data_IF_784153641860
#
_entry.id   IF_784153641860
#
_cell.length_a   1.000
_cell.length_b   1.000
_cell.length_c   1.000
_cell.angle_alpha   90.00
_cell.angle_beta   90.00
_cell.angle_gamma   90.00
#
_symmetry.space_group_name_H-M   'P 1'
#
loop_
_entity.id
_entity.type
_entity.pdbx_description
1 polymer ?
#
# COMPACT_ATOMS: atom_id res chain seq x y z
N UNK A 1 21.59 0.99 -20.09
CA UNK A 1 21.15 0.42 -19.07
C UNK A 1 20.34 1.86 -18.14
N UNK A 2 19.33 1.97 -17.72
CA UNK A 2 18.74 2.81 -16.88
C UNK A 2 19.18 2.85 -15.67
N UNK A 3 19.81 3.52 -14.76
CA UNK A 3 19.81 2.81 -13.25
C UNK A 3 19.28 4.47 -12.32
N UNK A 4 19.19 3.92 -11.13
CA UNK A 4 18.53 4.53 -10.05
C UNK A 4 19.08 6.03 -10.14
N UNK A 5 19.71 6.41 -10.21
CA UNK A 5 20.89 7.10 -10.34
C UNK A 5 20.18 8.12 -11.88
N UNK A 6 20.48 7.75 -12.78
CA UNK A 6 20.09 8.17 -13.93
C UNK A 6 18.73 9.39 -13.30
N UNK A 7 17.63 8.28 -12.99
CA UNK A 7 16.34 8.41 -12.80
C UNK A 7 16.13 9.34 -11.98
N UNK A 8 17.05 9.75 -10.88
CA UNK A 8 16.75 10.66 -9.88
C UNK A 8 17.46 11.86 -10.60
N UNK A 9 18.14 11.78 -11.22
CA UNK A 9 18.61 13.35 -12.55
C UNK A 9 17.67 14.01 -12.97
N UNK A 10 17.19 12.94 -13.77
CA UNK A 10 15.75 13.19 -14.61
C UNK A 10 14.97 13.94 -13.76
N UNK A 11 14.36 13.37 -12.49
CA UNK A 11 13.45 14.17 -11.62
C UNK A 11 13.92 15.23 -11.24
N UNK A 12 15.13 15.25 -11.05
CA UNK A 12 15.48 16.83 -10.44
C UNK A 12 15.50 17.76 -11.33
N UNK A 13 15.81 17.29 -12.46
CA UNK A 13 15.79 18.31 -13.60
C UNK A 13 14.24 18.59 -14.27
N UNK A 14 13.46 17.65 -14.12
CA UNK A 14 11.63 18.36 -14.33
C UNK A 14 11.61 18.89 -13.39
N UNK A 15 12.00 18.28 -11.90
CA UNK A 15 11.44 19.41 -10.58
C UNK A 15 12.21 20.78 -10.67
N UNK A 16 12.98 21.27 -11.17
CA UNK A 16 13.88 22.71 -11.84
C UNK A 16 12.96 23.41 -12.33
N UNK A 17 12.79 22.22 -13.92
CA UNK A 17 11.95 22.87 -14.79
C UNK A 17 10.62 23.33 -14.80
N UNK A 18 10.13 22.65 -13.53
CA UNK A 18 8.47 23.44 -13.72
C UNK A 18 8.61 24.01 -12.44
N UNK A 19 10.09 24.68 -11.61
CA UNK A 19 10.33 25.70 -10.76
C UNK A 19 9.92 25.06 -9.48
N UNK A 20 9.89 23.61 -8.95
CA UNK A 20 9.72 23.26 -7.87
C UNK A 20 11.00 23.00 -7.10
N UNK A 21 11.88 24.07 -6.74
CA UNK A 21 12.93 24.31 -5.87
C UNK A 21 13.45 24.59 -4.11
N UNK A 22 12.12 24.35 -3.59
CA UNK A 22 12.23 24.17 -2.11
C UNK A 22 10.63 24.07 -1.86
N UNK A 23 10.83 23.54 -0.36
CA UNK A 23 9.48 23.00 0.21
C UNK A 23 8.71 22.02 -0.96
N UNK A 24 9.17 21.45 -1.06
CA UNK A 24 9.09 20.03 -1.71
C UNK A 24 8.80 18.87 -1.04
N UNK A 25 7.71 18.18 -1.14
CA UNK A 25 7.04 16.82 0.17
C UNK A 25 7.29 15.59 -1.26
N UNK A 26 8.03 14.88 -0.75
CA UNK A 26 8.84 13.70 -1.71
C UNK A 26 8.07 12.43 -0.81
N UNK A 27 7.35 11.36 -1.62
CA UNK A 27 7.09 10.01 -1.47
C UNK A 27 7.53 9.00 -2.45
N UNK A 28 8.51 8.35 -1.93
CA UNK A 28 9.01 7.05 -2.68
C UNK A 28 8.59 5.59 -2.14
N UNK A 29 7.85 5.21 -3.33
CA UNK A 29 7.54 3.66 -3.10
C UNK A 29 8.41 2.46 -3.85
N UNK A 30 8.47 1.80 -3.13
CA UNK A 30 8.91 0.31 -3.57
C UNK A 30 10.52 0.94 -4.32
N UNK A 31 10.61 0.97 -5.63
CA UNK A 31 11.76 1.40 -6.18
C UNK A 31 11.68 2.40 -6.20
N UNK A 32 10.59 3.48 -6.46
CA UNK A 32 10.36 4.92 -5.80
C UNK A 32 11.35 5.41 -5.46
N UNK A 33 11.34 4.73 -3.59
CA UNK A 33 12.49 4.83 -2.81
C UNK A 33 13.48 4.77 -2.95
N UNK A 34 13.89 4.18 -3.63
CA UNK A 34 15.13 3.88 -4.13
C UNK A 34 15.59 5.09 -4.89
N UNK A 35 14.95 5.20 -5.52
CA UNK A 35 15.23 6.66 -6.83
C UNK A 35 15.38 8.27 -5.39
N UNK A 36 14.28 8.03 -4.68
CA UNK A 36 14.02 9.16 -3.65
C UNK A 36 15.35 8.97 -2.94
N UNK A 37 15.93 8.22 -2.43
CA UNK A 37 17.15 7.97 -1.76
C UNK A 37 18.64 8.81 -2.53
N UNK A 38 18.23 8.48 -3.74
CA UNK A 38 19.43 8.89 -4.70
C UNK A 38 19.03 10.99 -5.02
N UNK A 39 18.12 11.04 -4.94
CA UNK A 39 17.33 12.51 -5.05
C UNK A 39 18.01 13.21 -3.86
N UNK A 40 17.49 12.94 -2.41
CA UNK A 40 17.48 13.62 -1.44
C UNK A 40 19.35 13.78 -1.15
N UNK A 41 19.83 12.61 -1.51
CA UNK A 41 21.16 12.85 -1.37
C UNK A 41 22.06 13.51 -2.59
N UNK A 42 20.97 13.55 -3.65
CA UNK A 42 22.08 15.01 -4.75
C UNK A 42 21.37 16.47 -4.51
N UNK A 43 20.22 16.55 -3.57
CA UNK A 43 19.66 17.97 -3.54
C UNK A 43 18.51 17.63 -2.48
N UNK A 44 18.99 18.01 -0.44
CA UNK A 44 18.48 17.91 0.13
C UNK A 44 17.79 19.19 0.47
N UNK A 45 18.15 20.24 -0.02
CA UNK A 45 18.20 21.44 0.02
C UNK A 45 16.21 21.59 -0.95
N UNK A 46 16.21 21.14 -1.49
CA UNK A 46 14.87 21.16 -2.65
C UNK A 46 13.36 20.59 -1.81
N UNK A 47 13.89 19.59 -0.85
CA UNK A 47 12.63 18.73 0.10
C UNK A 47 12.42 19.17 1.67
N UNK A 48 10.65 19.76 1.93
CA UNK A 48 10.66 19.94 3.43
C UNK A 48 10.53 18.10 4.20
N UNK A 49 9.85 17.49 3.43
CA UNK A 49 9.72 16.15 4.21
C UNK A 49 9.71 14.88 3.02
N UNK A 50 10.27 13.73 3.45
CA UNK A 50 10.32 12.49 2.70
C UNK A 50 9.42 11.50 3.28
N UNK A 51 8.40 10.95 2.47
CA UNK A 51 8.25 9.35 2.84
C UNK A 51 8.90 8.64 2.05
N UNK A 52 9.46 7.58 3.17
CA UNK A 52 9.42 5.90 2.49
C UNK A 52 8.61 5.19 2.89
N UNK A 53 8.49 4.32 1.65
CA UNK A 53 7.13 2.91 1.80
C UNK A 53 7.83 1.85 0.99
N UNK A 54 7.92 1.16 1.98
CA UNK A 54 7.91 -0.38 1.38
C UNK A 54 9.57 -0.98 0.39
N UNK A 55 10.27 0.08 0.61
CA UNK A 55 11.70 -0.38 0.19
C UNK A 55 12.76 -0.09 0.59
N UNK A 56 14.18 -0.20 0.06
CA UNK A 56 15.30 -0.74 0.73
C UNK A 56 16.84 0.24 -0.07
N UNK A 57 17.90 0.39 1.20
CA UNK A 57 18.65 1.49 0.41
C UNK A 57 19.40 0.48 -0.55
N UNK A 58 19.06 -0.39 -1.37
CA UNK A 58 19.91 -1.15 -2.20
C UNK A 58 20.99 -1.83 -1.71
N UNK A 59 21.10 -1.90 -0.77
CA UNK A 59 22.50 -2.92 -0.06
C UNK A 59 21.92 -4.33 0.60
N UNK A 60 20.47 -4.55 0.47
CA UNK A 60 20.04 -5.94 0.84
C UNK A 60 19.68 -6.52 -0.18
N UNK A 61 20.33 -7.56 -0.66
CA UNK A 61 19.60 -8.14 -2.00
C UNK A 61 18.55 -8.67 -1.92
N UNK A 62 17.53 -7.83 -2.20
CA UNK A 62 15.81 -8.66 -2.28
C UNK A 62 16.17 -10.46 -3.06
N UNK A 63 15.77 -10.96 -2.54
CA UNK A 63 15.49 -12.51 -3.13
C UNK A 63 15.27 -12.57 -4.57
N UNK A 64 15.52 -12.73 -5.43
CA UNK A 64 15.70 -12.93 -7.29
C UNK A 64 13.46 -13.32 -6.98
N UNK A 65 13.38 -14.21 -6.39
CA UNK A 65 12.39 -15.17 -6.10
C UNK A 65 11.06 -14.06 -5.51
N UNK A 66 11.26 -12.96 -4.99
CA UNK A 66 10.29 -12.37 -4.36
C UNK A 66 10.17 -11.14 -5.12
N UNK A 67 11.33 -10.73 -6.07
CA UNK A 67 11.07 -9.75 -6.98
C UNK A 67 10.21 -10.68 -8.20
N UNK A 68 10.76 -11.43 -8.48
CA UNK A 68 9.71 -12.18 -9.79
C UNK A 68 8.41 -12.64 -9.38
N UNK A 69 8.10 -13.48 -8.16
CA UNK A 69 6.65 -13.18 -7.88
C UNK A 69 5.53 -11.88 -7.60
N UNK A 70 6.24 -10.62 -7.28
CA UNK A 70 5.36 -9.69 -7.17
C UNK A 70 5.33 -9.12 -8.79
N UNK A 71 6.63 -9.34 -9.46
CA UNK A 71 6.05 -8.86 -11.24
C UNK A 71 5.23 -9.59 -11.81
N UNK A 72 5.22 -11.05 -11.16
CA UNK A 72 4.44 -12.27 -11.77
C UNK A 72 3.01 -11.85 -11.52
N UNK A 73 2.75 -11.61 -10.35
CA UNK A 73 1.33 -11.08 -10.00
C UNK A 73 0.92 -9.57 -10.29
N UNK A 74 1.55 -8.95 -10.76
CA UNK A 74 1.30 -7.08 -11.01
C UNK A 74 0.52 -7.44 -12.65
N UNK A 75 1.52 -8.20 -13.42
CA UNK A 75 1.77 -8.18 -14.98
C UNK A 75 1.12 -9.64 -15.60
N UNK A 76 1.03 -10.83 -14.57
CA UNK A 76 0.75 -11.57 -15.83
C UNK A 76 -0.46 -12.92 -14.60
N UNK A 77 -0.52 -12.18 -13.64
CA UNK A 77 -1.77 -12.83 -13.17
C UNK A 77 -3.35 -11.88 -13.05
N UNK A 78 -4.26 -12.51 -14.18
CA UNK A 78 -5.41 -11.90 -14.71
C UNK A 78 -6.92 -12.18 -13.69
N UNK A 79 -6.65 -13.41 -13.02
CA UNK A 79 -7.78 -13.58 -12.34
C UNK A 79 -7.58 -13.03 -10.73
N UNK A 80 -8.66 -12.48 -10.41
CA UNK A 80 -8.79 -12.04 -8.96
C UNK A 80 -8.19 -13.06 -7.69
N UNK A 81 -9.03 -14.43 -8.04
CA UNK A 81 -8.44 -15.40 -7.25
C UNK A 81 -6.93 -15.98 -7.26
N UNK A 82 -6.43 -16.36 -8.34
CA UNK A 82 -5.48 -16.36 -8.45
C UNK A 82 -4.72 -15.55 -8.31
N UNK A 83 -4.69 -14.13 -7.89
CA UNK A 83 -3.89 -12.85 -7.57
C UNK A 83 -3.91 -13.11 -6.05
N UNK A 84 -5.18 -12.98 -5.58
CA UNK A 84 -5.10 -13.55 -4.13
C UNK A 84 -4.35 -14.30 -3.27
N UNK A 85 -4.50 -15.73 -4.14
CA UNK A 85 -3.98 -16.47 -3.57
C UNK A 85 -2.51 -16.59 -3.52
N UNK A 86 -1.95 -15.98 -4.98
CA UNK A 86 -0.41 -16.31 -5.00
C UNK A 86 0.46 -14.80 -3.89
N UNK A 87 -0.44 -13.71 -3.61
CA UNK A 87 -0.60 -12.97 -2.73
C UNK A 87 -0.40 -13.56 -1.31
N UNK A 88 -1.31 -14.38 -1.14
CA UNK A 88 -1.15 -14.90 0.26
C UNK A 88 -0.15 -15.84 0.68
N UNK A 89 0.27 -16.45 -0.13
CA UNK A 89 1.60 -17.55 0.01
C UNK A 89 3.10 -16.88 -0.48
N UNK A 90 2.82 -15.63 -0.84
CA UNK A 90 4.19 -14.73 -1.14
C UNK A 90 4.30 -14.06 0.52
N UNK A 91 2.85 -13.59 1.06
CA UNK A 91 3.37 -12.65 2.64
C UNK A 91 2.72 -12.81 3.47
N UNK A 92 2.73 -14.69 3.41
CA UNK A 92 2.41 -15.66 4.77
C UNK A 92 3.06 -16.75 4.71
N UNK A 93 3.77 -17.18 5.86
CA UNK A 93 4.47 -18.69 5.67
C UNK A 93 3.04 -19.97 5.69
N UNK A 94 3.56 -20.80 5.12
CA UNK A 94 2.70 -21.98 4.59
C UNK A 94 2.57 -22.51 6.37
N UNK A 95 3.17 -22.46 7.16
CA UNK A 95 2.22 -22.71 8.70
C UNK A 95 1.82 -22.42 8.82
N UNK A 96 1.82 -20.85 8.91
CA UNK A 96 0.49 -20.25 9.12
C UNK A 96 -0.69 -20.13 8.36
N UNK A 97 -0.61 -20.24 7.02
CA UNK A 97 -1.59 -20.38 6.31
C UNK A 97 -2.40 -21.62 6.47
N UNK A 98 -1.88 -22.70 6.66
CA UNK A 98 -2.97 -24.18 6.88
C UNK A 98 -2.86 -24.39 8.25
N UNK A 99 -2.75 -23.37 9.12
CA UNK A 99 -3.20 -23.59 10.59
C UNK A 99 -5.07 -22.61 10.94
N UNK A 100 -5.24 -23.42 11.55
CA UNK A 100 -6.98 -23.11 12.13
C UNK A 100 -6.54 -21.83 12.23
N UNK A 101 -7.79 -20.36 12.02
CA UNK A 101 -8.13 -19.19 12.56
C UNK A 101 -7.72 -19.12 14.27
N UNK A 102 -7.03 -18.11 14.74
CA UNK A 102 -7.30 -17.76 16.48
C UNK A 102 -8.68 -17.16 16.35
N UNK A 103 -9.61 -16.17 15.81
CA UNK A 103 -10.44 -15.94 15.72
C UNK A 103 -11.76 -17.07 15.66
N UNK A 104 -13.05 -17.34 16.20
CA UNK A 104 -13.74 -18.69 16.37
C UNK A 104 -14.61 -17.85 14.66
N UNK A 105 -13.87 -18.97 13.66
CA UNK A 105 -14.77 -18.38 12.61
C UNK A 105 -14.93 -19.88 12.09
N UNK A 106 -15.85 -19.84 11.26
CA UNK A 106 -16.41 -21.38 9.90
C UNK A 106 -14.93 -21.80 9.31
N UNK A 107 -14.01 -21.34 9.24
CA UNK A 107 -12.98 -21.78 8.31
C UNK A 107 -12.21 -22.43 9.09
N UNK A 108 -11.50 -23.41 7.91
CA UNK A 108 -10.97 -24.19 8.32
C UNK A 108 -9.41 -24.24 8.65
N UNK A 109 -8.65 -22.97 7.85
CA UNK A 109 -7.33 -22.06 7.64
C UNK A 109 -7.56 -21.18 7.87
N UNK A 110 -6.43 -20.57 7.94
CA UNK A 110 -6.36 -18.87 8.06
C UNK A 110 -6.34 -18.63 6.43
N UNK A 111 -5.73 -19.23 5.61
CA UNK A 111 -5.82 -19.72 4.20
C UNK A 111 -7.44 -19.21 3.60
N UNK A 112 -8.64 -19.80 4.25
CA UNK A 112 -9.43 -19.66 3.81
C UNK A 112 -10.71 -18.45 4.33
N UNK A 113 -10.23 -18.19 5.30
CA UNK A 113 -10.84 -16.68 5.81
C UNK A 113 -10.25 -15.82 5.27
N UNK A 114 -9.00 -15.85 4.87
CA UNK A 114 -8.19 -14.29 4.55
C UNK A 114 -8.26 -14.81 2.79
N UNK A 115 -8.98 -15.56 2.09
CA UNK A 115 -9.51 -15.74 0.94
C UNK A 115 -11.14 -14.92 0.85
N UNK A 116 -11.72 -15.31 1.25
CA UNK A 116 -13.28 -15.22 2.10
C UNK A 116 -13.07 -13.62 2.27
N UNK A 117 -12.45 -12.92 3.26
CA UNK A 117 -12.35 -11.90 3.25
C UNK A 117 -12.18 -10.62 2.39
N UNK A 118 -10.89 -11.20 1.44
CA UNK A 118 -10.65 -10.59 0.27
C UNK A 118 -11.28 -10.22 -0.85
N UNK A 119 -12.20 -11.67 -0.84
CA UNK A 119 -13.67 -11.62 -1.86
C UNK A 119 -14.95 -11.19 -1.54
N UNK A 120 -14.89 -10.75 -0.21
CA UNK A 120 -16.14 -9.56 0.60
C UNK A 120 -15.86 -8.24 -0.23
N UNK A 121 -14.65 -7.79 0.31
CA UNK A 121 -13.78 -6.60 0.32
C UNK A 121 -13.76 -6.23 -1.29
N UNK A 122 -13.99 -7.37 -2.17
CA UNK A 122 -13.45 -7.02 -3.13
C UNK A 122 -15.17 -6.21 -4.77
N UNK A 123 -15.92 -7.64 -3.83
CA UNK A 123 -17.76 -7.36 -3.79
C UNK A 123 -17.99 -5.68 -3.41
N UNK A 124 -17.60 -5.51 -1.75
CA UNK A 124 -18.13 -3.92 -1.57
C UNK A 124 -17.37 -3.06 -2.60
N UNK A 125 -15.87 -2.89 -3.18
CA UNK A 125 -15.61 -2.11 -4.11
C UNK A 125 -16.25 -1.93 -5.44
N UNK A 126 -17.44 -3.46 -5.67
CA UNK A 126 -17.41 -3.31 -6.87
C UNK A 126 -18.65 -3.20 -7.21
N UNK A 127 -19.52 -2.39 -6.20
CA UNK A 127 -20.71 -1.73 -6.65
C UNK A 127 -21.10 -0.82 -7.37
N UNK A 128 -22.03 -1.27 -8.24
CA UNK A 128 -22.77 -0.74 -9.49
C UNK A 128 -22.83 0.71 -8.65
N UNK A 129 -22.25 1.51 -9.69
CA UNK A 129 -22.52 3.13 -9.57
C UNK A 129 -23.83 3.63 -9.52
N UNK A 130 -24.45 2.53 -9.99
CA UNK A 130 -26.25 3.22 -10.20
C UNK A 130 -27.05 2.97 -8.87
N UNK A 131 -26.26 2.16 -7.77
CA UNK A 131 -26.89 1.61 -6.52
C UNK A 131 -26.44 2.69 -5.74
N UNK A 132 -25.75 3.65 -5.62
CA UNK A 132 -25.07 4.58 -5.22
C UNK A 132 -26.17 5.58 -4.89
N UNK A 133 -26.66 6.18 -4.25
CA UNK A 133 -27.99 7.18 -4.00
C UNK A 133 -26.83 8.58 -4.31
N UNK A 134 -28.07 8.84 -5.12
CA UNK A 134 -27.35 10.43 -5.50
C UNK A 134 -27.76 11.50 -4.10
N UNK A 135 -27.03 12.60 -4.45
CA UNK A 135 -26.58 13.04 -3.13
C UNK A 135 -28.20 13.84 -2.70
N UNK A 136 -29.14 14.06 -3.99
CA UNK A 136 -30.59 14.61 -3.85
C UNK A 136 -31.53 13.74 -2.72
N UNK A 137 -31.15 12.49 -2.72
CA UNK A 137 -31.57 11.56 -1.79
C UNK A 137 -31.29 11.52 -0.61
N UNK A 138 -30.54 11.85 -0.14
CA UNK A 138 -30.26 12.22 0.73
C UNK A 138 -30.64 13.43 2.15
N UNK A 139 -31.48 13.38 3.24
CA UNK A 139 -31.95 14.26 3.64
C UNK A 139 -31.13 15.09 4.12
N UNK A 140 -31.37 16.19 4.49
CA UNK A 140 -30.48 17.43 4.58
C UNK A 140 -29.81 17.35 5.52
N UNK A 141 -28.35 17.42 6.17
CA UNK A 141 -27.40 17.34 6.83
C UNK A 141 -27.12 18.63 8.47
N UNK A 142 -28.86 18.31 8.59
CA UNK A 142 -29.12 18.91 10.32
C UNK A 142 -29.07 17.79 11.37
N UNK A 143 -28.97 16.64 11.58
CA UNK A 143 -28.44 15.95 12.05
C UNK A 143 -26.87 15.49 12.60
N UNK A 144 -26.25 16.46 13.08
CA UNK A 144 -25.12 17.10 14.22
C UNK A 144 -24.39 15.67 14.16
N UNK A 145 -23.24 16.04 13.32
CA UNK A 145 -21.83 14.97 13.00
C UNK A 145 -21.68 14.84 14.70
N UNK A 146 -21.99 13.85 15.49
CA UNK A 146 -21.42 13.13 16.65
C UNK A 146 -19.96 13.32 16.31
N UNK A 147 -18.70 13.39 17.06
CA UNK A 147 -17.22 13.13 16.61
C UNK A 147 -16.97 11.90 16.87
N UNK A 148 -16.53 11.18 16.11
CA UNK A 148 -15.91 9.86 16.05
C UNK A 148 -15.55 9.35 17.22
N UNK A 149 -15.84 8.37 17.96
CA UNK A 149 -15.35 7.82 19.30
C UNK A 149 -13.89 7.41 19.25
N UNK A 150 -13.21 8.33 19.74
CA UNK A 150 -11.22 8.27 19.61
C UNK A 150 -11.60 7.22 20.99
N UNK A 151 -11.64 6.09 20.64
CA UNK A 151 -11.40 5.12 21.90
C UNK A 151 -10.12 5.54 22.52
N UNK A 152 -10.41 5.65 23.58
CA UNK A 152 -8.71 6.08 24.43
C UNK A 152 -8.19 4.90 25.28
N UNK A 153 -6.94 4.66 24.33
CA UNK A 153 -5.95 3.43 25.05
C UNK A 153 -5.95 3.53 26.49
N UNK A 154 -6.25 2.24 27.02
CA UNK A 154 -6.36 2.26 28.03
C UNK A 154 -4.93 2.30 28.78
N UNK A 155 -5.27 3.04 29.83
CA UNK A 155 -3.96 3.95 30.83
C UNK A 155 -3.66 2.61 31.40
N UNK A 156 -3.52 1.10 31.35
CA UNK A 156 -2.78 -0.38 31.82
C UNK A 156 -1.90 -0.45 30.48
N UNK A 157 -1.83 0.14 29.31
CA UNK A 157 -0.65 0.02 27.96
C UNK A 157 0.00 1.38 27.58
N UNK A 158 0.36 2.07 28.92
CA UNK A 158 1.43 2.90 29.00
C UNK A 158 2.67 2.62 30.16
N UNK A 159 3.55 1.60 29.14
CA UNK A 159 4.65 1.24 29.98
C UNK A 159 5.55 2.08 29.36
#
# INVERSE_FOLDING_TARGET
MVCTTQMAQDTIELLEHIGWTSDVHLVGVSMGGMISLEIISARPDMFKSVCLTVTTAGRIMTPVTAIRSLFGLAFFTSSVDDKTKKMMEMLYPKSWLDKAPESESEFKTNREQVIHVSKAENLCSNVDPSLIPTPEQNPPATAARQPWPVSRVPASLRQ
#
